data_IF_420518334194
#
_entry.id   IF_420518334194
#
_cell.length_a   1.000
_cell.length_b   1.000
_cell.length_c   1.000
_cell.angle_alpha   90.00
_cell.angle_beta   90.00
_cell.angle_gamma   90.00
#
_symmetry.space_group_name_H-M   'P 1'
#
loop_
_entity.id
_entity.type
_entity.pdbx_description
1 polymer ?
#
# COMPACT_ATOMS: atom_id res chain seq x y z
N UNK A 1 -27.10 -17.96 -26.13
CA UNK A 1 -25.92 -18.25 -26.44
C UNK A 1 -25.45 -18.79 -24.70
N UNK A 2 -25.06 -20.04 -24.54
CA UNK A 2 -24.34 -20.36 -23.14
C UNK A 2 -22.59 -19.96 -23.57
N UNK A 3 -22.24 -18.82 -21.98
CA UNK A 3 -21.01 -18.74 -22.36
C UNK A 3 -20.73 -19.65 -20.96
N UNK A 4 -19.39 -20.55 -21.01
CA UNK A 4 -18.57 -21.03 -20.21
C UNK A 4 -17.62 -20.23 -19.78
N UNK A 5 -17.09 -20.22 -18.72
CA UNK A 5 -15.76 -19.96 -18.42
C UNK A 5 -15.12 -20.84 -17.07
N UNK A 6 -13.85 -20.77 -16.85
CA UNK A 6 -13.17 -21.33 -15.65
C UNK A 6 -12.76 -20.24 -14.42
N UNK A 7 -13.40 -20.50 -13.34
CA UNK A 7 -12.83 -19.34 -11.98
C UNK A 7 -11.83 -20.25 -11.27
N UNK A 8 -10.82 -20.07 -10.53
CA UNK A 8 -10.41 -20.64 -9.61
C UNK A 8 -10.74 -20.34 -8.02
N UNK A 9 -12.14 -19.29 -8.25
CA UNK A 9 -12.85 -18.93 -6.86
C UNK A 9 -13.02 -20.36 -5.94
N UNK A 10 -12.82 -20.28 -4.79
CA UNK A 10 -13.34 -20.85 -4.14
C UNK A 10 -14.70 -20.74 -3.22
N UNK A 11 -15.24 -22.03 -2.96
CA UNK A 11 -16.34 -21.82 -2.04
C UNK A 11 -17.55 -21.81 -2.44
N UNK A 12 -18.18 -21.70 -2.45
CA UNK A 12 -20.32 -21.39 -2.68
C UNK A 12 -20.04 -20.57 -3.49
N UNK A 13 -21.26 -20.45 -4.53
CA UNK A 13 -21.27 -19.25 -5.35
C UNK A 13 -22.23 -19.04 -4.92
N UNK A 14 -22.68 -17.09 -4.50
CA UNK A 14 -23.63 -16.40 -3.82
C UNK A 14 -24.22 -15.69 -5.15
N UNK A 15 -23.14 -14.77 -6.00
CA UNK A 15 -24.11 -13.96 -6.33
C UNK A 15 -22.78 -14.10 -7.68
N UNK A 16 -23.26 -13.23 -8.94
CA UNK A 16 -22.42 -12.91 -10.29
C UNK A 16 -23.41 -12.10 -10.74
N UNK A 17 -22.32 -10.84 -10.75
CA UNK A 17 -22.75 -9.04 -11.48
C UNK A 17 -21.84 -9.12 -12.55
N UNK A 18 -22.59 -8.13 -13.33
CA UNK A 18 -21.79 -7.33 -14.27
C UNK A 18 -21.46 -6.00 -14.33
N UNK A 19 -20.41 -5.66 -14.07
CA UNK A 19 -20.44 -4.14 -13.28
C UNK A 19 -20.14 -3.25 -15.27
N UNK A 20 -20.31 -2.39 -15.30
CA UNK A 20 -19.98 -1.60 -16.44
C UNK A 20 -18.59 -0.52 -15.70
N UNK A 21 -17.56 -0.84 -16.61
CA UNK A 21 -16.18 -0.47 -16.31
C UNK A 21 -15.32 0.17 -17.27
N UNK A 22 -15.79 1.38 -17.62
CA UNK A 22 -15.48 2.34 -19.12
C UNK A 22 -15.82 1.70 -20.13
N UNK A 23 -14.69 1.62 -21.09
CA UNK A 23 -15.26 1.05 -22.23
C UNK A 23 -15.47 -0.84 -22.39
N UNK A 24 -15.33 -1.12 -20.83
CA UNK A 24 -15.79 -2.54 -20.66
C UNK A 24 -16.76 -3.14 -19.76
N UNK A 25 -17.25 -4.34 -19.58
CA UNK A 25 -17.60 -5.08 -18.12
C UNK A 25 -17.14 -5.87 -17.64
N UNK A 26 -16.71 -5.58 -16.63
CA UNK A 26 -16.21 -6.87 -15.23
C UNK A 26 -17.27 -7.49 -14.93
N UNK A 27 -16.99 -8.97 -14.83
CA UNK A 27 -17.74 -9.98 -14.19
C UNK A 27 -17.30 -9.63 -12.72
N UNK A 28 -18.08 -9.92 -11.87
CA UNK A 28 -17.80 -9.87 -10.53
C UNK A 28 -18.44 -11.56 -9.68
N UNK A 29 -17.57 -12.70 -9.48
CA UNK A 29 -17.98 -13.48 -8.69
C UNK A 29 -17.88 -13.49 -7.39
N UNK A 30 -18.91 -13.75 -6.53
CA UNK A 30 -19.32 -13.28 -5.11
C UNK A 30 -19.04 -15.23 -4.59
N UNK A 31 -18.26 -15.70 -4.01
CA UNK A 31 -18.09 -17.26 -3.34
C UNK A 31 -18.40 -16.72 -1.73
N UNK A 32 -18.98 -17.44 -0.96
CA UNK A 32 -18.99 -17.40 -0.11
C UNK A 32 -17.16 -18.58 0.01
N UNK A 33 -16.88 -18.66 1.78
CA UNK A 33 -15.45 -19.14 1.85
C UNK A 33 -15.86 -19.57 3.48
N UNK A 34 -16.09 -20.28 3.99
CA UNK A 34 -15.75 -20.89 5.41
C UNK A 34 -13.88 -20.59 5.69
N UNK A 35 -13.86 -19.81 6.82
CA UNK A 35 -12.40 -19.54 7.18
C UNK A 35 -12.39 -20.56 8.26
N UNK A 36 -11.33 -21.55 8.85
CA UNK A 36 -11.26 -22.57 10.13
C UNK A 36 -10.95 -21.30 10.97
N UNK A 37 -12.07 -21.75 12.21
CA UNK A 37 -11.80 -21.33 13.50
C UNK A 37 -10.31 -21.21 13.63
N UNK A 38 -9.63 -20.40 14.21
CA UNK A 38 -8.03 -20.22 14.15
C UNK A 38 -7.77 -19.39 15.63
N UNK A 39 -7.70 -19.92 16.60
CA UNK A 39 -7.22 -18.91 17.69
C UNK A 39 -6.15 -17.92 17.32
N UNK A 40 -6.50 -16.76 17.93
CA UNK A 40 -5.26 -15.99 17.27
C UNK A 40 -3.83 -16.24 18.47
N UNK A 41 -2.54 -16.57 17.84
CA UNK A 41 -1.49 -17.00 18.74
C UNK A 41 -1.48 -15.69 19.37
N UNK A 42 -0.77 -16.23 20.60
CA UNK A 42 -0.32 -14.84 21.89
C UNK A 42 0.80 -14.27 20.65
N UNK A 43 0.69 -12.30 21.19
CA UNK A 43 1.68 -11.89 20.61
C UNK A 43 3.21 -11.68 20.59
N UNK A 44 4.16 -12.29 20.03
CA UNK A 44 5.19 -13.02 20.09
C UNK A 44 6.28 -12.26 18.89
N UNK A 45 6.03 -12.52 17.92
CA UNK A 45 6.75 -12.49 16.36
C UNK A 45 5.99 -11.11 15.73
N UNK A 46 6.34 -9.93 16.23
CA UNK A 46 5.64 -8.64 15.41
C UNK A 46 6.57 -8.53 14.13
N UNK A 47 6.25 -8.07 12.50
CA UNK A 47 6.57 -6.96 11.96
C UNK A 47 6.03 -6.04 11.69
N UNK A 48 6.13 -4.89 11.16
CA UNK A 48 5.69 -3.92 11.04
C UNK A 48 5.89 -3.02 9.70
N UNK A 49 5.12 -1.92 9.20
CA UNK A 49 5.08 -1.67 8.05
C UNK A 49 5.07 -0.09 8.39
N UNK A 50 5.83 1.26 7.14
CA UNK A 50 6.23 1.80 7.06
C UNK A 50 5.68 2.25 5.45
N UNK A 51 4.67 3.13 5.51
CA UNK A 51 4.30 3.20 4.16
C UNK A 51 4.71 4.77 3.03
N UNK A 52 5.26 4.34 2.21
CA UNK A 52 5.87 5.14 1.39
C UNK A 52 5.90 5.60 0.19
N UNK A 53 5.84 6.34 -0.70
CA UNK A 53 6.10 6.81 -2.42
C UNK A 53 7.25 6.33 -3.10
N UNK A 54 8.49 6.54 -2.76
CA UNK A 54 9.58 5.74 -3.37
C UNK A 54 9.77 4.39 -2.78
N UNK A 55 9.91 4.06 -0.96
CA UNK A 55 9.89 2.99 -0.75
C UNK A 55 8.37 3.02 -0.44
N UNK A 56 7.64 1.81 -1.34
CA UNK A 56 6.04 2.04 -1.14
C UNK A 56 5.77 1.29 0.44
N UNK A 57 6.30 0.16 0.49
CA UNK A 57 6.49 -0.30 2.03
C UNK A 57 7.60 -0.51 2.28
N UNK A 58 8.16 -0.36 3.72
CA UNK A 58 9.24 -0.70 4.34
C UNK A 58 8.76 -1.62 5.86
N UNK A 59 9.37 -2.40 5.68
CA UNK A 59 8.84 -4.03 6.32
C UNK A 59 10.04 -4.34 7.39
N UNK A 60 9.66 -4.03 8.78
CA UNK A 60 10.86 -4.08 9.84
C UNK A 60 10.08 -5.51 10.93
N UNK A 61 11.19 -6.10 11.70
CA UNK A 61 10.47 -7.15 12.66
C UNK A 61 11.22 -7.15 14.17
N UNK A 62 10.50 -7.55 15.04
CA UNK A 62 11.82 -8.09 16.62
C UNK A 62 12.19 -9.61 15.89
N UNK A 63 12.23 -10.23 15.13
CA UNK A 63 12.57 -11.28 14.88
C UNK A 63 14.47 -11.81 14.57
N UNK A 64 14.52 -10.46 14.78
CA UNK A 64 15.85 -10.37 14.77
C UNK A 64 16.34 -10.48 12.84
N UNK A 65 15.80 -10.59 11.72
CA UNK A 65 15.70 -9.97 10.20
C UNK A 65 15.83 -9.22 10.00
N UNK A 66 16.69 -9.14 8.90
CA UNK A 66 16.41 -7.76 8.16
C UNK A 66 15.80 -7.18 7.50
N UNK A 67 15.61 -5.85 7.76
CA UNK A 67 14.17 -4.88 7.40
C UNK A 67 14.04 -5.07 5.77
N UNK A 68 12.78 -5.11 5.21
CA UNK A 68 12.94 -5.42 3.46
C UNK A 68 12.35 -4.09 2.92
N UNK A 69 12.52 -3.73 1.93
CA UNK A 69 11.82 -2.43 1.15
C UNK A 69 11.45 -2.45 0.06
N UNK A 70 10.47 -2.52 0.15
CA UNK A 70 8.74 -2.97 -1.41
C UNK A 70 9.34 -1.38 -2.18
N UNK A 71 10.03 -1.75 -3.14
CA UNK A 71 10.43 -0.47 -4.27
C UNK A 71 9.06 -0.02 -4.81
N UNK A 72 8.77 1.66 -4.65
CA UNK A 72 7.92 2.04 -5.30
C UNK A 72 7.82 3.03 -6.31
N UNK A 73 8.98 2.69 -7.26
CA UNK A 73 9.52 3.51 -8.45
C UNK A 73 8.55 3.03 -9.52
N UNK A 74 8.63 1.59 -9.20
CA UNK A 74 6.99 1.09 -10.45
C UNK A 74 6.14 1.26 -10.36
N UNK A 75 5.34 1.81 -9.49
CA UNK A 75 3.44 2.32 -9.31
C UNK A 75 3.79 3.62 -9.73
N UNK A 76 5.01 4.51 -9.12
CA UNK A 76 5.20 5.92 -9.48
C UNK A 76 5.33 6.56 -10.75
N UNK A 77 6.04 5.13 -11.81
CA UNK A 77 6.19 5.13 -13.58
C UNK A 77 4.59 5.59 -13.54
N UNK A 78 4.40 4.06 -13.91
CA UNK A 78 2.81 3.71 -14.18
C UNK A 78 1.89 4.89 -13.62
N UNK A 79 1.87 5.80 -12.58
CA UNK A 79 1.14 7.02 -12.73
C UNK A 79 1.76 8.09 -13.45
N UNK A 80 2.69 8.45 -13.20
CA UNK A 80 3.63 9.46 -14.57
C UNK A 80 3.08 9.06 -15.52
N UNK A 81 3.88 8.53 -15.82
CA UNK A 81 3.17 8.14 -17.56
C UNK A 81 1.91 8.10 -17.64
N UNK A 82 0.41 7.61 -16.93
CA UNK A 82 -0.89 7.57 -17.05
C UNK A 82 -0.76 9.09 -17.20
N UNK A 83 -0.54 9.86 -16.25
CA UNK A 83 -0.81 11.66 -16.70
C UNK A 83 -0.42 12.03 -17.45
N UNK A 84 1.02 12.38 -18.00
CA UNK A 84 1.55 12.59 -19.15
C UNK A 84 0.25 12.18 -20.19
N UNK A 85 -0.26 10.64 -20.51
CA UNK A 85 -0.87 10.52 -21.37
C UNK A 85 -1.81 10.98 -21.23
N UNK A 86 -2.81 11.39 -20.06
CA UNK A 86 -4.19 11.66 -19.59
C UNK A 86 -3.91 13.18 -20.25
N UNK A 87 -2.93 14.43 -20.18
CA UNK A 87 -3.00 15.77 -20.24
C UNK A 87 -3.18 15.53 -21.85
N UNK A 88 -2.08 14.97 -22.40
CA UNK A 88 -2.16 14.84 -23.95
C UNK A 88 -3.51 14.59 -24.52
N UNK A 89 -4.10 13.43 -24.28
CA UNK A 89 -5.28 13.07 -24.92
C UNK A 89 -6.26 14.25 -24.60
N UNK A 90 -6.35 14.76 -23.08
CA UNK A 90 -7.27 15.67 -22.44
C UNK A 90 -7.30 16.95 -23.62
N UNK A 91 -5.74 17.47 -23.53
CA UNK A 91 -5.77 18.62 -24.43
C UNK A 91 -6.10 18.38 -25.45
N UNK A 92 -5.84 17.67 -26.58
CA UNK A 92 -6.60 17.04 -28.18
C UNK A 92 -8.02 17.02 -28.32
N UNK A 93 -8.58 16.91 -27.60
CA UNK A 93 -9.93 16.75 -27.49
C UNK A 93 -10.75 18.01 -27.09
N UNK A 94 -9.95 18.36 -25.84
CA UNK A 94 -10.80 20.31 -25.53
C UNK A 94 -10.48 20.89 -27.05
N UNK A 95 -9.38 21.07 -27.87
CA UNK A 95 -8.81 21.92 -29.05
C UNK A 95 -9.93 21.33 -29.69
N UNK A 96 -10.25 19.47 -30.18
CA UNK A 96 -10.63 19.79 -31.39
C UNK A 96 -12.56 19.21 -31.49
N UNK A 97 -12.94 19.05 -30.01
CA UNK A 97 -14.63 18.67 -29.95
C UNK A 97 -15.24 19.57 -28.83
N UNK A 98 -13.99 20.09 -28.06
CA UNK A 98 -15.07 20.96 -26.50
C UNK A 98 -14.98 19.69 -25.51
N UNK A 99 -15.09 18.20 -26.04
CA UNK A 99 -15.28 17.01 -25.36
C UNK A 99 -14.46 17.16 -24.07
N UNK A 100 -14.18 16.49 -22.56
CA UNK A 100 -13.65 15.94 -21.70
C UNK A 100 -13.25 14.35 -21.75
N UNK A 101 -14.19 13.74 -22.58
CA UNK A 101 -14.13 12.06 -22.41
C UNK A 101 -13.76 11.66 -23.84
N UNK A 102 -13.36 10.42 -24.08
CA UNK A 102 -12.90 9.39 -25.00
C UNK A 102 -13.03 7.97 -24.85
N UNK A 103 -13.05 7.43 -25.76
CA UNK A 103 -12.54 5.85 -25.55
C UNK A 103 -11.04 5.38 -25.18
N UNK A 104 -10.08 6.32 -25.66
CA UNK A 104 -8.42 6.07 -25.45
C UNK A 104 -8.81 6.57 -24.29
N UNK A 105 -9.24 8.17 -23.31
CA UNK A 105 -9.21 7.74 -21.91
C UNK A 105 -8.92 7.12 -21.17
N UNK A 106 -10.54 6.39 -21.40
CA UNK A 106 -11.24 5.32 -20.63
C UNK A 106 -10.46 4.36 -20.99
N UNK A 107 -9.28 3.87 -21.98
CA UNK A 107 -8.80 2.56 -21.96
C UNK A 107 -7.00 3.24 -20.82
N UNK A 108 -6.67 4.34 -21.50
CA UNK A 108 -5.18 4.28 -20.62
C UNK A 108 -5.66 4.17 -19.01
N UNK A 109 -6.60 4.62 -18.58
CA UNK A 109 -7.52 4.71 -17.25
C UNK A 109 -7.80 3.24 -16.99
N UNK A 110 -7.75 2.45 -17.75
CA UNK A 110 -8.36 1.13 -17.20
C UNK A 110 -6.79 0.50 -17.06
N UNK A 111 -6.31 0.69 -17.54
CA UNK A 111 -4.77 0.03 -18.23
C UNK A 111 -4.13 0.32 -16.78
N UNK A 112 -3.68 1.68 -16.69
CA UNK A 112 -3.17 2.12 -15.34
C UNK A 112 -3.60 1.48 -14.40
N UNK A 113 -5.23 1.39 -14.08
CA UNK A 113 -5.83 0.87 -12.84
C UNK A 113 -5.34 -0.74 -12.72
N UNK A 114 -5.34 -1.23 -13.83
CA UNK A 114 -5.20 -2.65 -13.30
C UNK A 114 -3.61 -3.01 -13.60
N UNK A 115 -3.04 -1.81 -13.46
CA UNK A 115 -1.68 -2.39 -13.65
C UNK A 115 -1.29 -1.74 -11.87
N UNK A 116 -1.67 -0.90 -11.42
CA UNK A 116 -1.62 -0.32 -10.27
C UNK A 116 -2.41 -1.74 -9.31
N UNK A 117 -3.92 -2.15 -9.84
CA UNK A 117 -4.29 -3.30 -8.93
C UNK A 117 -3.45 -4.75 -8.44
N UNK A 118 -2.66 -4.57 -9.76
CA UNK A 118 -1.64 -5.98 -9.90
C UNK A 118 -0.39 -6.03 -8.91
N UNK A 119 -0.22 -4.40 -9.12
CA UNK A 119 1.26 -4.26 -8.11
C UNK A 119 0.74 -4.14 -6.40
N UNK A 120 -0.38 -3.69 -6.20
CA UNK A 120 -0.79 -3.93 -4.67
C UNK A 120 -1.12 -5.25 -4.56
N UNK A 121 -1.60 -6.39 -5.37
CA UNK A 121 -1.92 -7.74 -5.05
C UNK A 121 -0.62 -8.42 -5.44
N UNK A 122 0.43 -8.38 -5.90
CA UNK A 122 1.89 -8.28 -5.78
C UNK A 122 2.64 -8.64 -4.27
N UNK A 123 2.44 -7.03 -4.04
CA UNK A 123 3.21 -6.17 -2.45
C UNK A 123 2.27 -6.93 -1.75
N UNK A 124 0.85 -7.03 -1.37
CA UNK A 124 0.47 -7.18 -0.32
C UNK A 124 0.35 -8.62 0.44
N UNK A 125 0.49 -9.94 -1.12
CA UNK A 125 0.70 -11.06 -0.96
C UNK A 125 2.19 -11.67 -0.87
N UNK A 126 2.93 -10.87 -0.93
CA UNK A 126 4.60 -10.78 -0.73
C UNK A 126 4.84 -10.17 0.94
N UNK A 127 4.63 -9.53 1.27
CA UNK A 127 4.10 -9.15 2.89
C UNK A 127 3.34 -10.08 3.88
N UNK A 128 2.44 -11.26 3.33
CA UNK A 128 2.01 -11.97 3.88
C UNK A 128 2.74 -13.13 3.98
N UNK A 129 3.33 -13.77 2.68
CA UNK A 129 4.35 -14.76 2.73
C UNK A 129 5.25 -14.47 3.71
N UNK A 130 5.82 -13.33 3.45
CA UNK A 130 7.02 -12.82 4.32
C UNK A 130 6.50 -13.64 5.74
N UNK A 131 5.65 -13.21 6.05
CA UNK A 131 4.88 -13.15 7.71
C UNK A 131 4.63 -14.82 7.99
N UNK A 132 4.16 -15.71 6.84
CA UNK A 132 4.18 -16.93 7.05
C UNK A 132 5.57 -17.44 7.23
N UNK A 133 6.25 -17.46 6.49
CA UNK A 133 7.83 -17.87 6.16
C UNK A 133 8.40 -17.70 7.37
N UNK A 134 8.15 -16.55 7.90
CA UNK A 134 9.16 -16.45 9.25
C UNK A 134 8.21 -16.33 10.64
N UNK A 135 7.16 -17.02 10.55
CA UNK A 135 6.25 -17.43 11.60
C UNK A 135 5.57 -15.58 12.39
N UNK A 136 5.50 -14.85 11.64
CA UNK A 136 5.10 -13.48 12.14
C UNK A 136 3.61 -13.41 12.66
N UNK A 137 3.09 -13.03 14.03
CA UNK A 137 2.38 -13.58 14.28
C UNK A 137 1.03 -12.45 14.30
N UNK A 138 1.75 -11.30 14.03
CA UNK A 138 1.67 -9.86 14.12
C UNK A 138 2.09 -8.75 13.41
N UNK A 139 0.88 -8.32 12.80
CA UNK A 139 1.65 -7.00 11.61
C UNK A 139 0.58 -5.92 11.62
N UNK A 140 1.33 -4.65 11.88
CA UNK A 140 1.60 -3.35 12.73
C UNK A 140 1.97 -2.73 10.92
N UNK A 141 0.91 -1.67 10.39
CA UNK A 141 1.09 -0.86 9.89
C UNK A 141 0.55 0.27 10.24
N UNK A 142 1.37 1.44 10.05
CA UNK A 142 1.43 2.69 9.95
C UNK A 142 0.69 3.69 9.17
N UNK A 143 -0.57 3.85 9.88
CA UNK A 143 -1.39 4.66 9.25
C UNK A 143 -1.74 6.31 9.66
N UNK A 144 -1.33 7.44 8.76
CA UNK A 144 -2.17 8.17 8.82
C UNK A 144 -2.87 8.89 8.38
N UNK A 145 -4.09 9.17 9.17
CA UNK A 145 -5.51 9.57 8.83
C UNK A 145 -5.82 10.97 7.82
N UNK A 146 -4.87 11.60 8.31
CA UNK A 146 -4.68 13.09 7.75
C UNK A 146 -3.98 12.90 6.31
N UNK A 147 -2.98 12.07 6.08
CA UNK A 147 -2.37 12.39 5.03
C UNK A 147 -2.64 12.87 3.83
N UNK A 148 -4.22 12.63 3.55
CA UNK A 148 -4.68 12.94 1.91
C UNK A 148 -4.84 14.73 2.08
N UNK A 149 -5.12 15.23 2.97
CA UNK A 149 -6.04 16.25 3.82
C UNK A 149 -4.89 17.79 4.12
N UNK A 150 -4.01 16.97 4.64
CA UNK A 150 -3.15 18.27 5.36
C UNK A 150 -1.45 18.77 4.69
N UNK A 151 -1.67 17.68 3.77
CA UNK A 151 -0.22 17.67 3.49
C UNK A 151 0.48 19.02 2.54
N UNK A 152 1.43 19.49 3.59
CA UNK A 152 2.15 20.83 2.65
C UNK A 152 3.19 20.09 1.96
N UNK A 153 2.78 19.44 0.94
CA UNK A 153 4.15 18.90 -0.18
C UNK A 153 3.92 19.74 -1.12
N UNK A 154 5.08 19.53 -2.14
CA UNK A 154 4.94 20.46 -3.38
C UNK A 154 3.94 19.49 -4.47
N UNK A 155 3.25 20.13 -5.61
CA UNK A 155 2.42 19.47 -6.15
C UNK A 155 2.76 18.74 -7.03
N UNK A 156 4.34 18.40 -7.46
CA UNK A 156 4.58 16.87 -7.96
C UNK A 156 4.55 15.98 -7.38
N UNK A 157 4.64 16.46 -5.45
CA UNK A 157 4.65 15.33 -4.53
C UNK A 157 3.79 14.75 -4.15
N UNK A 158 2.69 15.62 -4.15
CA UNK A 158 1.14 15.63 -4.11
C UNK A 158 0.28 14.79 -5.12
N UNK A 159 1.15 15.07 -6.24
CA UNK A 159 0.31 14.10 -6.99
C UNK A 159 0.55 12.44 -7.23
N UNK A 160 2.19 12.89 -6.94
CA UNK A 160 2.76 11.08 -6.72
C UNK A 160 2.14 10.11 -5.54
N UNK A 161 1.93 10.74 -4.48
CA UNK A 161 1.10 10.57 -3.29
C UNK A 161 -0.20 10.12 -3.31
N UNK A 162 -1.02 10.78 -3.90
CA UNK A 162 -2.60 10.42 -4.15
C UNK A 162 -2.42 9.69 -5.15
N UNK A 163 -1.89 9.38 -5.96
CA UNK A 163 -2.03 8.41 -7.40
C UNK A 163 -1.78 6.91 -6.79
N UNK A 164 -1.28 6.67 -5.59
CA UNK A 164 -1.11 5.43 -4.72
C UNK A 164 -2.28 5.08 -3.51
N UNK A 165 -3.15 4.13 -4.29
CA UNK A 165 -4.33 3.63 -3.18
C UNK A 165 -4.16 2.83 -2.04
N UNK A 166 -3.44 3.67 -1.20
CA UNK A 166 -3.31 2.46 -0.11
C UNK A 166 -4.49 2.32 0.81
N UNK A 167 -5.35 2.56 0.70
CA UNK A 167 -6.15 2.07 1.73
C UNK A 167 -6.16 0.46 0.80
N UNK A 168 -6.69 0.29 -0.44
CA UNK A 168 -6.49 -0.58 -1.12
C UNK A 168 -5.81 -1.66 -0.88
N UNK A 169 -4.29 -1.36 -0.52
CA UNK A 169 -3.50 -2.24 -0.15
C UNK A 169 -3.94 -2.53 1.72
N UNK A 170 -4.13 -1.68 2.16
CA UNK A 170 -4.19 -2.03 3.64
C UNK A 170 -5.61 -3.16 3.44
N UNK A 171 -6.71 -2.85 2.74
CA UNK A 171 -7.56 -3.51 2.46
C UNK A 171 -7.21 -5.25 2.20
N UNK A 172 -6.36 -5.07 1.38
CA UNK A 172 -5.91 -6.65 1.20
C UNK A 172 -5.00 -7.14 1.91
N UNK A 173 -4.29 -6.29 2.88
CA UNK A 173 -3.61 -6.83 4.17
C UNK A 173 -4.27 -7.51 5.21
N UNK A 174 -5.42 -6.59 5.13
CA UNK A 174 -6.53 -6.98 6.08
C UNK A 174 -7.41 -8.67 5.77
N UNK A 175 -7.81 -8.76 4.79
CA UNK A 175 -8.56 -10.06 4.35
C UNK A 175 -6.99 -11.11 4.02
N UNK A 176 -6.31 -11.04 3.86
CA UNK A 176 -5.21 -11.66 3.69
C UNK A 176 -4.31 -12.37 4.69
N UNK A 177 -4.56 -11.37 5.68
CA UNK A 177 -4.35 -11.53 6.76
C UNK A 177 -4.85 -12.49 7.31
N UNK A 178 -6.40 -12.32 7.62
CA UNK A 178 -7.48 -13.35 8.37
C UNK A 178 -7.13 -14.61 7.79
N UNK A 179 -7.05 -14.53 6.27
CA UNK A 179 -7.05 -15.94 5.57
C UNK A 179 -6.02 -16.78 6.04
N UNK A 180 -4.80 -16.04 6.52
CA UNK A 180 -4.00 -16.87 6.69
C UNK A 180 -3.94 -17.04 8.41
N UNK A 181 -4.80 -16.57 9.23
CA UNK A 181 -4.45 -16.47 11.05
C UNK A 181 -3.39 -15.35 11.63
N UNK A 182 -2.97 -14.49 10.35
CA UNK A 182 -2.00 -13.42 11.19
C UNK A 182 -3.10 -12.13 11.68
N UNK A 183 -2.80 -11.97 12.71
CA UNK A 183 -3.30 -10.14 13.56
C UNK A 183 -3.07 -8.88 12.48
N UNK A 184 -3.58 -8.46 11.86
CA UNK A 184 -3.72 -7.38 11.10
C UNK A 184 -3.84 -6.42 12.29
N UNK A 185 -3.09 -5.02 12.46
CA UNK A 185 -3.23 -3.70 12.89
C UNK A 185 -2.99 -2.64 12.32
N UNK A 186 -3.55 -1.43 12.54
CA UNK A 186 -3.67 -0.40 12.17
C UNK A 186 -2.89 0.72 13.61
N UNK A 187 -1.99 1.47 13.21
CA UNK A 187 -1.80 2.23 14.54
C UNK A 187 -1.35 3.70 13.61
N UNK A 188 -1.68 4.80 14.09
CA UNK A 188 -1.30 5.93 13.83
C UNK A 188 0.41 6.18 13.96
N UNK A 189 0.98 6.83 12.85
CA UNK A 189 2.33 6.88 12.61
C UNK A 189 2.44 7.88 13.20
N UNK A 190 2.28 8.75 14.16
CA UNK A 190 2.80 10.50 14.61
C UNK A 190 4.01 10.43 15.54
N UNK A 191 4.68 11.36 15.12
CA UNK A 191 5.92 11.70 15.35
C UNK A 191 7.14 10.11 15.32
N UNK A 192 6.68 9.23 14.56
CA UNK A 192 7.59 7.90 14.12
C UNK A 192 8.86 8.27 13.40
N UNK A 193 8.53 9.40 12.55
CA UNK A 193 9.95 9.95 12.14
C UNK A 193 11.16 10.76 11.68
N UNK A 194 10.43 11.12 13.11
CA UNK A 194 11.39 12.27 14.01
C UNK A 194 12.49 11.53 15.29
N UNK A 195 11.65 10.62 15.86
CA UNK A 195 12.12 9.61 16.81
C UNK A 195 13.00 9.23 16.62
N UNK A 196 13.92 8.16 17.60
CA UNK A 196 14.55 6.90 17.45
C UNK A 196 14.75 6.00 18.07
N UNK A 197 14.12 4.70 17.43
CA UNK A 197 13.76 3.80 18.10
C UNK A 197 15.15 3.18 18.81
N UNK A 198 16.31 3.12 17.80
CA UNK A 198 17.53 2.71 18.41
C UNK A 198 18.13 3.12 19.80
N UNK A 199 17.53 4.57 19.76
CA UNK A 199 18.09 5.03 21.02
C UNK A 199 16.84 4.92 22.55
N UNK A 200 15.69 3.88 21.83
CA UNK A 200 14.63 3.51 22.69
C UNK A 200 13.46 4.65 23.22
N UNK A 201 13.83 5.55 22.26
CA UNK A 201 12.94 6.81 22.13
C UNK A 201 10.96 6.61 21.99
N UNK A 202 9.60 6.75 22.91
CA UNK A 202 8.46 6.69 21.90
C UNK A 202 8.33 7.70 21.74
N UNK A 203 7.62 7.31 20.40
CA UNK A 203 6.97 8.29 19.18
C UNK A 203 6.28 9.43 20.00
N UNK A 204 6.76 10.25 20.51
CA UNK A 204 5.79 11.56 21.34
C UNK A 204 6.58 13.72 20.69
N UNK A 205 5.95 14.11 20.89
CA UNK A 205 6.36 15.38 19.93
C UNK A 205 7.06 15.82 21.04
N UNK A 206 7.42 15.31 22.36
CA UNK A 206 8.62 15.75 23.15
C UNK A 206 9.79 15.57 22.20
N UNK A 207 10.04 14.43 22.32
CA UNK A 207 11.35 13.68 21.46
C UNK A 207 11.05 13.36 19.69
N UNK A 208 10.42 14.69 19.25
CA UNK A 208 10.40 14.11 18.22
C UNK A 208 11.68 15.54 17.26
N UNK A 209 12.62 15.01 16.77
CA UNK A 209 13.60 16.07 16.63
C UNK A 209 13.54 16.04 15.36
N UNK A 210 13.40 16.75 14.29
CA UNK A 210 13.44 16.44 12.53
C UNK A 210 14.99 16.57 12.09
N UNK A 211 16.16 17.40 12.69
CA UNK A 211 17.16 17.53 12.31
C UNK A 211 17.93 15.95 12.49
N UNK A 212 17.50 15.31 12.96
CA UNK A 212 17.74 13.80 13.15
C UNK A 212 17.87 13.04 11.36
N UNK A 213 16.74 13.73 10.83
CA UNK A 213 16.99 13.05 9.11
C UNK A 213 17.70 14.03 8.08
N UNK A 214 19.57 13.34 8.34
CA UNK A 214 20.07 14.41 8.12
C UNK A 214 19.88 14.31 6.29
N UNK A 215 19.99 13.80 5.56
CA UNK A 215 18.83 13.62 4.44
C UNK A 215 18.27 12.81 3.89
N UNK A 216 17.70 12.81 2.72
CA UNK A 216 16.74 11.76 2.54
C UNK A 216 17.04 10.43 2.35
N UNK A 217 16.31 9.32 2.74
CA UNK A 217 16.41 8.06 3.63
C UNK A 217 17.59 7.61 4.61
N UNK A 218 17.91 8.81 4.86
CA UNK A 218 19.26 8.58 6.77
C UNK A 218 18.87 9.41 7.28
N UNK A 219 18.70 8.71 8.77
CA UNK A 219 18.61 8.79 9.79
C UNK A 219 19.76 8.65 11.13
N UNK A 220 20.20 9.88 11.65
CA UNK A 220 20.55 9.87 12.54
C UNK A 220 19.74 9.31 14.01
N UNK A 221 20.46 8.38 14.82
CA UNK A 221 20.74 8.31 15.89
C UNK A 221 21.76 8.49 16.68
N UNK A 222 21.67 8.48 17.91
CA UNK A 222 22.93 9.12 18.93
C UNK A 222 24.31 8.34 18.35
N UNK A 223 24.53 6.90 18.42
CA UNK A 223 25.52 6.30 17.71
C UNK A 223 25.78 5.84 15.98
N UNK A 224 24.82 5.98 15.33
CA UNK A 224 24.86 5.16 14.49
C UNK A 224 23.56 5.46 13.45
N UNK A 225 23.68 5.81 12.14
CA UNK A 225 23.34 5.79 10.88
C UNK A 225 22.02 4.48 10.21
N UNK A 226 21.06 5.04 10.28
CA UNK A 226 19.69 3.98 10.13
C UNK A 226 19.02 4.54 8.70
N UNK A 227 18.34 3.65 8.04
CA UNK A 227 17.99 4.22 6.39
C UNK A 227 16.49 4.56 7.31
N UNK A 228 15.95 5.69 7.31
CA UNK A 228 14.53 6.80 7.63
C UNK A 228 13.61 6.13 7.85
N UNK A 229 13.46 4.97 6.52
CA UNK A 229 11.80 4.43 6.62
C UNK A 229 11.79 3.35 7.16
N UNK A 230 13.16 2.48 7.72
CA UNK A 230 13.62 1.12 8.36
C UNK A 230 13.00 2.12 9.90
N UNK A 231 13.86 2.69 10.40
CA UNK A 231 13.36 3.59 11.44
C UNK A 231 12.27 3.75 11.73
N UNK A 232 11.26 4.65 11.05
CA UNK A 232 9.73 4.53 10.94
C UNK A 232 9.31 3.52 10.97
N UNK A 233 9.52 2.14 10.28
CA UNK A 233 8.74 1.23 10.74
C UNK A 233 9.17 0.15 11.96
N UNK A 234 10.22 0.79 12.65
CA UNK A 234 10.45 0.16 13.82
C UNK A 234 9.64 0.91 14.97
N UNK A 235 9.70 2.23 14.62
CA UNK A 235 8.98 2.70 15.68
C UNK A 235 7.49 2.52 15.46
N UNK A 236 6.76 1.92 14.66
CA UNK A 236 5.70 1.81 14.02
C UNK A 236 5.35 0.44 15.07
N UNK A 237 6.55 -0.66 15.27
CA UNK A 237 6.50 -1.93 16.16
C UNK A 237 6.12 -1.91 17.15
#
# INVERSE_FOLDING_TARGET
QKYRWKTNAKGHLIQVRFVPKGSCYVMEVFTEVELPDRELRPVKNIASIDLGVNNFATIANNIGKQPIIINGKGIKSINQFYNKQKAKYQSDLTVRNGKQWSRELDNITLKRNNRVKNFLHNASRFVVNYCIENEVDTLVCGLNRSWKQECKMSKTVKQNFIGIPYNTFIEQLTYKCEETGIRFLTIDESYTSGTSFLDGEIPCKENYNKKRRIKRGLFQSENCLINSDVNGSLQIM
#
